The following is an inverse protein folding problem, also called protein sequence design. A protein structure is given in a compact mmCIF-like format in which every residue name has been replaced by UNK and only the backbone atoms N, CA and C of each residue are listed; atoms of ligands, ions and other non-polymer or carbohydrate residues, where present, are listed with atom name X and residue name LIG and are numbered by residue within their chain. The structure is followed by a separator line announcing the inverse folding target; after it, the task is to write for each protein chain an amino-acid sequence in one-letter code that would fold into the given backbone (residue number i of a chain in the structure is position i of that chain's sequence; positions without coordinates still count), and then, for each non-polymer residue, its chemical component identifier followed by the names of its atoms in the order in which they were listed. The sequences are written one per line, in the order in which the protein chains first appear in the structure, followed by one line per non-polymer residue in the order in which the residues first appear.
data_IF_427095741260
#
_entry.id   IF_427095741260
#
_cell.length_a   1.000
_cell.length_b   1.000
_cell.length_c   1.000
_cell.angle_alpha   90.00
_cell.angle_beta   90.00
_cell.angle_gamma   90.00
#
_symmetry.space_group_name_H-M   'P 1'
#
loop_
_entity.id
_entity.type
_entity.pdbx_description
1 polymer ?
#
# COMPACT_ATOMS: atom_id res chain seq x y z
N UNK A 1 -5.65 -4.19 15.02
CA UNK A 1 -7.41 -4.05 15.51
C UNK A 1 -7.70 -3.04 14.54
N UNK A 2 -8.89 -3.63 14.01
CA UNK A 2 -9.83 -2.56 13.39
C UNK A 2 -11.03 -2.74 13.91
N UNK A 3 -12.05 -1.59 14.19
CA UNK A 3 -13.11 -1.65 14.50
C UNK A 3 -14.09 -1.66 13.43
N UNK A 4 -14.40 -2.91 12.89
CA UNK A 4 -15.57 -3.44 11.80
C UNK A 4 -15.97 -4.61 12.31
N UNK A 5 -17.41 -5.03 12.32
CA UNK A 5 -17.51 -6.61 11.98
C UNK A 5 -17.29 -7.19 10.89
N UNK A 6 -17.42 -8.42 10.67
CA UNK A 6 -16.90 -9.58 9.67
C UNK A 6 -17.81 -8.69 8.36
N UNK A 7 -19.27 -8.79 8.05
CA UNK A 7 -19.87 -7.91 7.41
C UNK A 7 -19.62 -6.27 6.24
N UNK A 8 -19.07 -5.68 7.76
CA UNK A 8 -18.38 -4.84 7.03
C UNK A 8 -17.29 -4.96 6.84
N UNK A 9 -16.40 -5.76 6.72
CA UNK A 9 -15.03 -5.39 6.15
C UNK A 9 -15.52 -6.74 4.86
N UNK A 10 -15.96 -7.67 4.79
CA UNK A 10 -16.59 -7.96 3.54
C UNK A 10 -16.91 -6.73 2.36
N UNK A 11 -18.08 -6.38 2.75
CA UNK A 11 -18.64 -4.63 2.12
C UNK A 11 -17.77 -4.00 1.72
N UNK A 12 -16.48 -3.39 2.44
CA UNK A 12 -15.44 -2.82 2.61
C UNK A 12 -14.48 -3.31 1.23
N UNK A 13 -14.28 -4.29 1.84
CA UNK A 13 -13.37 -4.93 0.34
C UNK A 13 -14.17 -5.36 -0.55
N UNK A 14 -15.50 -5.91 -1.02
CA UNK A 14 -15.86 -5.92 -2.19
C UNK A 14 -16.14 -4.52 -2.94
N UNK A 15 -16.39 -3.38 -2.24
CA UNK A 15 -16.35 -1.93 -2.45
C UNK A 15 -15.19 -1.89 -3.49
N UNK A 16 -13.96 -2.10 -2.14
CA UNK A 16 -12.81 -1.50 -2.92
C UNK A 16 -12.20 -2.54 -4.27
N UNK A 17 -12.42 -3.58 -4.38
CA UNK A 17 -12.54 -4.32 -5.31
C UNK A 17 -13.13 -4.04 -6.52
N UNK A 18 -14.12 -3.43 -6.33
CA UNK A 18 -14.97 -2.71 -7.77
C UNK A 18 -14.55 -1.92 -8.07
N UNK A 19 -14.27 -0.63 -7.18
CA UNK A 19 -13.50 0.70 -7.28
C UNK A 19 -12.27 0.02 -7.83
N UNK A 20 -11.17 -0.41 -7.91
CA UNK A 20 -9.76 -1.05 -8.03
C UNK A 20 -10.39 -1.58 -9.88
N UNK A 21 -10.82 -2.21 -9.70
CA UNK A 21 -11.44 -2.70 -11.33
C UNK A 21 -12.19 -1.53 -12.49
N UNK A 22 -12.89 -1.06 -12.02
CA UNK A 22 -13.74 -0.09 -12.41
C UNK A 22 -12.75 1.36 -12.81
N UNK A 23 -11.70 1.62 -12.05
CA UNK A 23 -10.58 2.77 -12.33
C UNK A 23 -10.00 2.24 -13.03
N UNK A 24 -9.31 0.93 -12.95
CA UNK A 24 -8.39 0.17 -13.96
C UNK A 24 -9.18 0.14 -15.62
N UNK A 25 -9.89 -0.24 -15.46
CA UNK A 25 -10.76 0.01 -17.14
C UNK A 25 -10.99 1.50 -17.28
N UNK A 26 -10.90 2.36 -16.51
CA UNK A 26 -11.40 4.25 -16.69
C UNK A 26 -9.79 4.13 -17.11
N UNK A 27 -8.62 3.89 -16.53
CA UNK A 27 -7.17 4.94 -16.78
C UNK A 27 -6.83 3.95 -18.37
N UNK A 28 -7.01 2.42 -18.72
CA UNK A 28 -7.02 1.44 -19.72
C UNK A 28 -7.64 2.69 -20.90
N UNK A 29 -8.89 2.85 -20.62
CA UNK A 29 -9.85 3.51 -21.92
C UNK A 29 -8.93 5.12 -22.15
N UNK A 30 -8.55 5.86 -21.14
CA UNK A 30 -7.79 6.90 -21.44
C UNK A 30 -6.41 6.81 -21.66
N UNK A 31 -6.01 6.14 -21.76
CA UNK A 31 -4.64 5.58 -21.95
C UNK A 31 -4.68 4.61 -23.18
N UNK A 32 -5.50 4.22 -24.30
CA UNK A 32 -5.64 4.18 -25.35
C UNK A 32 -4.29 4.53 -26.59
N UNK A 33 -3.90 6.07 -26.61
CA UNK A 33 -3.50 6.44 -27.34
C UNK A 33 -1.92 6.19 -26.96
N UNK A 34 -1.85 6.05 -25.91
CA UNK A 34 -0.05 5.60 -25.03
C UNK A 34 0.41 4.17 -25.75
N UNK A 35 1.43 4.17 -26.13
CA UNK A 35 2.34 3.09 -26.50
C UNK A 35 2.47 2.00 -24.84
N UNK A 36 2.42 0.64 -25.28
CA UNK A 36 2.00 -0.04 -24.38
C UNK A 36 3.46 -0.31 -23.18
N UNK A 37 3.37 -0.68 -22.11
CA UNK A 37 4.31 -0.75 -21.09
C UNK A 37 5.37 -1.76 -21.42
N UNK A 38 6.56 -1.53 -21.66
CA UNK A 38 8.02 -2.29 -22.08
C UNK A 38 8.71 -2.63 -20.51
N UNK A 39 8.47 -4.05 -20.31
CA UNK A 39 9.15 -4.55 -19.34
C UNK A 39 10.93 -4.67 -19.81
N UNK A 40 11.38 -4.22 -18.47
CA UNK A 40 12.64 -4.61 -18.23
C UNK A 40 13.62 -6.09 -18.60
N UNK A 41 14.71 -6.25 -19.84
CA UNK A 41 14.50 -7.44 -20.22
C UNK A 41 15.81 -7.98 -19.92
N UNK A 42 16.68 -6.96 -19.56
CA UNK A 42 18.63 -7.05 -18.63
C UNK A 42 18.37 -7.05 -17.16
N UNK A 43 19.87 -7.63 -17.42
CA UNK A 43 19.85 -6.40 -15.52
C UNK A 43 19.87 -5.34 -15.64
N UNK A 44 21.07 -4.75 -16.97
CA UNK A 44 21.21 -3.43 -17.03
C UNK A 44 19.71 -2.53 -17.13
N UNK A 45 19.11 -2.97 -18.25
CA UNK A 45 17.51 -2.70 -18.11
C UNK A 45 16.85 -1.83 -16.69
N UNK A 46 16.88 -3.20 -16.04
CA UNK A 46 15.97 -3.18 -15.05
C UNK A 46 17.04 -1.97 -13.78
N UNK A 47 18.63 -2.09 -13.39
CA UNK A 47 19.05 -1.56 -12.97
C UNK A 47 19.19 -0.20 -12.96
N UNK A 48 19.24 0.30 -14.44
CA UNK A 48 18.75 1.71 -14.76
C UNK A 48 17.11 2.14 -14.66
N UNK A 49 16.36 1.26 -14.67
CA UNK A 49 14.69 1.57 -14.17
C UNK A 49 14.78 1.65 -13.14
N UNK A 50 15.14 0.83 -11.94
CA UNK A 50 15.30 0.72 -10.55
C UNK A 50 16.02 2.04 -9.68
N UNK A 51 17.04 2.31 -10.01
CA UNK A 51 17.60 3.57 -10.07
C UNK A 51 16.58 5.08 -10.59
N UNK A 52 16.09 5.20 -11.37
CA UNK A 52 15.33 5.66 -12.28
C UNK A 52 14.01 6.15 -11.27
N UNK A 53 13.50 4.76 -10.82
CA UNK A 53 12.62 4.79 -10.01
C UNK A 53 13.00 5.29 -8.62
N UNK A 54 14.11 4.77 -7.91
CA UNK A 54 14.50 5.51 -6.73
C UNK A 54 14.58 7.40 -6.51
N UNK A 55 14.91 7.63 -7.65
CA UNK A 55 15.46 9.11 -7.64
C UNK A 55 13.78 9.84 -8.01
N UNK A 56 12.79 9.12 -8.94
CA UNK A 56 11.60 9.92 -9.02
C UNK A 56 10.76 9.97 -8.21
N UNK A 57 10.50 8.89 -7.06
CA UNK A 57 10.17 8.85 -6.07
C UNK A 57 10.32 9.94 -4.66
N UNK A 58 11.69 9.98 -4.85
CA UNK A 58 11.61 10.77 -3.45
C UNK A 58 11.91 12.13 -3.77
N UNK A 59 12.43 12.63 -5.26
CA UNK A 59 12.02 13.66 -6.14
C UNK A 59 10.93 14.20 -5.54
N UNK A 60 10.03 13.47 -6.12
CA UNK A 60 8.81 13.62 -6.15
C UNK A 60 8.49 13.99 -4.77
N UNK A 61 8.31 13.22 -3.95
CA UNK A 61 8.15 13.21 -2.11
C UNK A 61 8.77 14.92 -1.73
N UNK A 62 9.87 15.45 -2.17
CA UNK A 62 10.99 16.05 -2.06
C UNK A 62 10.32 17.62 -2.57
N UNK A 63 10.29 17.50 -3.86
CA UNK A 63 9.98 18.64 -4.28
C UNK A 63 8.17 19.45 -4.63
N UNK A 64 7.14 18.33 -4.33
CA UNK A 64 5.94 18.53 -4.32
C UNK A 64 5.47 18.79 -2.38
N UNK A 65 6.31 18.53 -2.12
CA UNK A 65 6.57 18.49 -0.28
C UNK A 65 5.43 17.53 0.44
N UNK A 66 5.53 16.63 -0.32
CA UNK A 66 4.32 15.27 0.24
C UNK A 66 4.60 15.05 1.65
N UNK A 67 5.43 14.94 2.24
CA UNK A 67 6.01 14.94 3.64
C UNK A 67 7.52 15.21 3.91
N UNK A 68 8.12 14.92 5.18
CA UNK A 68 9.48 15.53 5.61
C UNK A 68 10.74 14.31 5.16
N UNK A 69 11.17 14.12 4.42
CA UNK A 69 12.41 13.57 3.74
C UNK A 69 13.39 13.86 5.14
N UNK A 70 14.03 12.34 5.30
CA UNK A 70 14.94 12.12 6.55
C UNK A 70 15.51 11.01 5.57
N UNK A 71 17.11 11.70 6.29
CA UNK A 71 17.90 10.35 5.82
C UNK A 71 18.16 9.09 5.49
N UNK A 72 17.46 8.59 6.61
CA UNK A 72 17.25 7.03 6.34
C UNK A 72 16.21 6.00 5.37
N UNK A 73 15.68 7.60 4.98
CA UNK A 73 14.37 7.00 4.15
C UNK A 73 15.32 6.45 2.67
N UNK A 74 16.15 7.20 1.65
CA UNK A 74 16.85 6.51 0.80
C UNK A 74 17.40 4.92 0.78
N UNK A 75 18.16 4.74 2.01
CA UNK A 75 19.06 3.79 2.00
C UNK A 75 18.06 2.60 2.48
N UNK A 76 17.10 3.05 3.08
CA UNK A 76 15.81 1.95 3.61
C UNK A 76 15.05 1.61 2.25
N UNK A 77 14.80 2.56 1.44
CA UNK A 77 13.91 1.82 -0.29
C UNK A 77 15.28 1.72 -1.39
N UNK A 78 16.72 1.83 -0.96
CA UNK A 78 17.36 1.12 -1.92
C UNK A 78 17.94 -0.38 -1.69
N UNK A 79 17.67 -0.76 -0.08
CA UNK A 79 17.96 -2.17 0.58
C UNK A 79 17.14 -3.07 -0.36
N UNK A 80 16.00 -2.53 -0.47
CA UNK A 80 14.63 -3.32 -1.29
C UNK A 80 14.24 -3.16 -2.68
N UNK A 81 15.05 -2.33 -3.08
CA UNK A 81 14.67 -2.02 -4.75
C UNK A 81 14.63 -2.79 -5.90
N UNK A 82 14.69 -4.15 -5.14
CA UNK A 82 14.58 -5.66 -6.37
C UNK A 82 15.84 -6.23 -6.94
N UNK A 83 15.93 -6.75 -7.88
CA UNK A 83 16.99 -7.09 -8.87
C UNK A 83 16.05 -7.76 -9.89
N UNK A 84 16.47 -8.00 -11.32
CA UNK A 84 16.30 -8.53 -12.43
C UNK A 84 15.80 -9.79 -12.13
N UNK A 85 14.85 -10.32 -12.36
CA UNK A 85 14.37 -11.84 -12.56
C UNK A 85 13.90 -11.73 -13.88
N UNK A 86 14.17 -13.11 -15.15
CA UNK A 86 13.79 -13.38 -16.20
C UNK A 86 12.00 -13.78 -16.19
N UNK A 87 11.29 -13.08 -16.95
CA UNK A 87 9.70 -13.07 -17.29
C UNK A 87 8.87 -14.01 -16.65
N UNK A 88 9.61 -15.71 -16.77
CA UNK A 88 8.96 -16.70 -16.84
C UNK A 88 9.29 -17.46 -15.31
N UNK A 89 9.70 -16.51 -14.70
CA UNK A 89 10.51 -16.60 -12.90
C UNK A 89 9.78 -15.27 -12.21
N UNK A 90 9.03 -14.23 -12.55
CA UNK A 90 8.73 -12.78 -12.33
C UNK A 90 7.32 -13.57 -11.13
N UNK A 91 7.20 -13.14 -9.89
CA UNK A 91 5.60 -13.14 -9.31
C UNK A 91 5.12 -11.86 -9.50
N UNK A 92 4.21 -11.91 -8.99
CA UNK A 92 3.06 -10.47 -9.07
C UNK A 92 3.54 -9.20 -8.93
N UNK A 93 4.34 -9.19 -8.06
CA UNK A 93 4.95 -8.04 -7.65
C UNK A 93 6.50 -7.62 -8.58
N UNK A 94 6.65 -8.94 -8.96
CA UNK A 94 7.99 -8.57 -10.17
C UNK A 94 7.38 -8.13 -11.12
N UNK A 95 6.58 -8.94 -11.80
CA UNK A 95 5.76 -8.35 -13.03
C UNK A 95 5.70 -6.62 -13.27
N UNK A 96 5.01 -6.49 -12.38
CA UNK A 96 4.45 -4.76 -11.91
C UNK A 96 5.96 -4.05 -11.37
N UNK A 97 7.24 -4.65 -11.15
CA UNK A 97 8.49 -3.77 -10.65
C UNK A 97 9.03 -3.73 -12.27
N UNK A 98 9.21 -4.53 -13.38
CA UNK A 98 9.57 -4.59 -14.31
C UNK A 98 9.32 -3.55 -15.64
N UNK A 99 7.93 -3.58 -15.50
CA UNK A 99 7.50 -2.06 -15.91
C UNK A 99 7.49 -0.70 -15.25
N UNK A 100 7.25 -0.87 -13.99
CA UNK A 100 7.45 0.27 -13.98
C UNK A 100 7.77 0.28 -12.25
N UNK A 101 8.35 0.35 -11.29
CA UNK A 101 8.93 -0.14 -9.98
C UNK A 101 8.40 0.92 -8.86
N UNK A 102 8.07 2.32 -9.49
CA UNK A 102 7.44 3.17 -8.46
C UNK A 102 6.02 3.04 -7.76
N UNK A 103 5.08 2.25 -8.53
CA UNK A 103 3.84 2.31 -7.89
C UNK A 103 4.72 1.09 -6.46
N UNK A 104 5.49 -0.03 -6.73
CA UNK A 104 5.74 -0.85 -5.18
C UNK A 104 6.57 -0.14 -4.52
N UNK A 105 8.00 1.09 -5.49
CA UNK A 105 8.07 1.61 -4.30
C UNK A 105 7.23 3.13 -3.12
N UNK A 106 6.64 3.07 -3.65
CA UNK A 106 5.50 3.77 -2.89
C UNK A 106 5.00 3.39 -1.52
N UNK A 107 4.64 1.92 -1.90
CA UNK A 107 4.10 1.20 -1.16
C UNK A 107 5.58 0.83 0.14
N UNK A 108 6.25 1.20 -0.37
CA UNK A 108 7.43 0.76 0.64
C UNK A 108 7.67 1.70 1.51
N UNK A 109 6.36 2.57 2.25
CA UNK A 109 6.89 3.54 3.04
C UNK A 109 6.80 2.35 4.39
N UNK A 110 6.34 1.31 4.18
CA UNK A 110 6.70 0.45 5.93
C UNK A 110 7.93 0.09 6.24
N UNK A 111 9.48 0.40 5.20
CA UNK A 111 10.24 0.38 5.13
C UNK A 111 10.97 2.09 5.94
N UNK A 112 10.37 2.82 5.25
CA UNK A 112 10.34 4.26 6.13
C UNK A 112 10.11 4.15 7.63
N UNK A 113 9.12 3.34 7.55
CA UNK A 113 8.45 3.30 9.58
C UNK A 113 9.56 2.43 10.25
N UNK A 114 10.00 1.63 9.43
CA UNK A 114 10.61 0.71 10.05
C UNK A 114 12.26 1.51 10.29
N UNK A 115 13.19 1.96 9.50
CA UNK A 115 14.32 3.15 9.39
C UNK A 115 13.87 4.51 10.38
N UNK A 116 12.70 4.78 10.93
CA UNK A 116 12.57 5.61 11.40
C UNK A 116 12.49 5.14 12.91
N UNK A 117 11.92 3.80 13.50
CA UNK A 117 11.83 3.41 14.49
C UNK A 117 13.06 2.91 14.96
N UNK A 118 14.38 2.38 13.82
CA UNK A 118 15.79 2.18 14.33
C UNK A 118 16.43 3.45 14.60
N UNK A 119 16.46 4.44 13.80
CA UNK A 119 17.48 5.61 13.93
C UNK A 119 16.63 6.71 14.30
N UNK A 120 15.46 7.02 14.80
CA UNK A 120 15.03 8.41 15.46
C UNK A 120 13.97 7.32 16.20
N UNK A 121 13.83 6.41 17.29
CA UNK A 121 13.22 5.73 18.07
C UNK A 121 12.11 7.05 19.15
N UNK A 122 10.89 6.77 18.94
CA UNK A 122 9.75 7.39 19.58
C UNK A 122 10.29 7.16 20.95
N UNK A 123 9.43 8.73 21.96
CA UNK A 123 10.22 8.80 23.04
C UNK A 123 9.43 8.19 24.06
N UNK A 124 8.09 8.02 24.33
CA UNK A 124 7.53 7.09 24.97
C UNK A 124 7.96 5.65 24.73
N UNK A 125 8.64 5.21 25.94
CA UNK A 125 9.01 3.73 25.79
C UNK A 125 8.04 2.15 25.55
N UNK A 126 6.88 2.42 26.01
CA UNK A 126 5.87 1.76 24.89
C UNK A 126 5.60 1.71 23.41
N UNK A 127 5.74 2.49 22.85
CA UNK A 127 5.64 2.88 21.00
C UNK A 127 7.33 2.50 20.62
N UNK A 128 8.58 2.91 21.14
CA UNK A 128 9.99 2.40 21.06
C UNK A 128 10.46 1.28 20.70
N UNK A 129 10.04 0.62 21.12
CA UNK A 129 10.26 -0.91 21.15
C UNK A 129 9.42 -2.10 19.85
N UNK A 130 9.63 -2.76 18.70
CA UNK A 130 8.75 -3.65 18.81
C UNK A 130 7.89 -4.31 19.90
N UNK A 131 6.17 -4.26 19.73
CA UNK A 131 5.53 -5.52 20.70
C UNK A 131 5.79 -6.76 20.19
N UNK A 132 5.50 -7.29 21.43
CA UNK A 132 5.22 -8.73 21.33
C UNK A 132 4.39 -9.56 20.33
N UNK A 133 3.59 -8.48 19.88
CA UNK A 133 2.68 -8.94 19.00
C UNK A 133 2.36 -7.86 18.06
N UNK A 134 2.26 -8.18 17.08
CA UNK A 134 1.94 -7.11 15.70
C UNK A 134 0.39 -6.54 15.77
N UNK A 135 0.12 -5.42 16.21
CA UNK A 135 -1.16 -5.10 16.73
C UNK A 135 -1.38 -3.57 15.10
N UNK A 136 -0.30 -3.21 14.77
CA UNK A 136 -0.14 -1.99 13.95
C UNK A 136 -0.48 -2.41 12.48
N UNK A 137 -0.18 -3.57 12.48
CA UNK A 137 -0.42 -4.18 10.61
C UNK A 137 -1.11 -3.06 9.69
N UNK A 138 -2.58 -3.39 10.64
CA UNK A 138 -3.27 -2.25 9.88
C UNK A 138 -2.82 -0.44 9.70
N UNK A 139 -1.88 -0.07 10.53
CA UNK A 139 -1.67 1.46 10.69
C UNK A 139 -0.27 1.03 9.46
N UNK A 140 1.00 0.36 9.37
CA UNK A 140 1.51 -0.12 8.56
C UNK A 140 1.37 -0.25 7.18
N UNK A 141 0.42 -1.40 6.88
CA UNK A 141 0.12 -2.24 5.45
C UNK A 141 -1.34 -0.65 4.71
N UNK A 142 -1.67 -0.50 5.23
CA UNK A 142 -2.99 0.73 5.28
C UNK A 142 -2.04 1.67 5.00
N UNK A 143 -0.86 2.37 5.91
CA UNK A 143 -0.52 3.72 5.37
C UNK A 143 0.70 3.16 3.59
N UNK A 144 0.97 2.04 3.49
CA UNK A 144 1.90 1.81 2.50
C UNK A 144 0.59 1.31 1.11
N UNK A 145 -0.38 0.63 1.65
CA UNK A 145 -1.26 0.87 0.64
C UNK A 145 -1.86 2.27 0.06
N UNK A 146 -2.50 2.90 1.39
CA UNK A 146 -3.14 4.40 0.63
C UNK A 146 -2.18 5.34 -0.04
N UNK A 147 -0.74 5.24 0.22
CA UNK A 147 0.08 6.34 -0.30
C UNK A 147 0.23 6.21 -1.78
N UNK A 148 -0.10 4.66 -2.25
CA UNK A 148 0.15 4.28 -3.59
C UNK A 148 -0.82 5.07 -4.34
N UNK A 149 -2.16 5.14 -4.09
CA UNK A 149 -3.10 5.96 -4.46
C UNK A 149 -2.99 8.14 -4.10
N UNK A 150 -2.75 7.96 -2.97
CA UNK A 150 -2.42 9.78 -2.12
C UNK A 150 -1.30 9.94 -3.28
N UNK A 151 -0.08 9.05 -3.75
CA UNK A 151 0.59 9.87 -4.60
C UNK A 151 0.39 10.00 -5.75
N UNK A 152 -0.16 9.16 -6.34
CA UNK A 152 -0.79 9.07 -7.22
C UNK A 152 -1.75 10.44 -8.21
N UNK A 153 -2.70 10.32 -6.96
CA UNK A 153 -3.41 11.89 -6.74
C UNK A 153 -2.16 13.49 -6.88
N UNK A 154 -1.50 13.41 -5.72
CA UNK A 154 -0.95 14.27 -5.89
C UNK A 154 0.24 14.00 -7.27
N UNK A 155 0.10 13.61 -7.86
CA UNK A 155 1.09 13.54 -9.28
C UNK A 155 2.20 12.63 -9.49
N UNK A 156 2.01 11.89 -9.05
CA UNK A 156 3.62 11.18 -9.00
C UNK A 156 3.67 10.57 -10.10
N UNK A 157 2.93 10.27 -11.42
CA UNK A 157 2.97 9.00 -12.54
C UNK A 157 1.91 10.13 -13.90
N UNK A 158 2.41 11.64 -13.61
CA UNK A 158 1.87 12.41 -14.79
C UNK A 158 2.55 12.53 -16.06
N UNK A 159 4.38 11.50 -15.65
CA UNK A 159 5.21 11.12 -16.90
C UNK A 159 5.36 10.14 -16.99
N UNK A 160 4.63 8.88 -16.43
CA UNK A 160 4.24 8.11 -16.49
C UNK A 160 2.69 7.49 -16.47
N UNK A 161 1.73 7.67 -17.19
CA UNK A 161 0.15 7.72 -17.09
C UNK A 161 -0.13 6.14 -17.08
N UNK A 162 0.44 5.20 -17.57
CA UNK A 162 0.27 4.00 -17.55
C UNK A 162 0.74 3.27 -16.06
N UNK A 163 1.37 3.98 -15.54
CA UNK A 163 1.64 3.91 -13.67
C UNK A 163 0.64 3.36 -12.98
N UNK A 164 -0.35 3.69 -13.27
CA UNK A 164 -1.72 4.02 -12.96
C UNK A 164 -2.34 3.29 -12.68
N UNK A 165 -2.09 2.31 -13.94
CA UNK A 165 -2.87 1.55 -14.23
C UNK A 165 -2.07 0.06 -13.06
N UNK A 166 -0.76 0.08 -12.58
CA UNK A 166 -0.07 -1.37 -12.19
C UNK A 166 -0.98 -0.52 -10.65
N UNK A 167 -0.88 0.54 -10.18
CA UNK A 167 -1.63 1.03 -8.90
C UNK A 167 -3.15 0.52 -8.35
N UNK A 168 -4.04 0.49 -9.56
CA UNK A 168 -5.36 0.04 -9.62
C UNK A 168 -5.03 -1.83 -9.25
N UNK A 169 -4.67 -2.29 -10.40
CA UNK A 169 -4.19 -3.83 -10.15
C UNK A 169 -3.27 -4.29 -9.05
N UNK A 170 -2.69 -3.71 -8.29
CA UNK A 170 -2.16 -3.93 -6.62
C UNK A 170 -3.35 -3.74 -6.17
N UNK A 171 -3.94 -2.60 -6.24
CA UNK A 171 -5.42 -2.42 -5.19
C UNK A 171 -6.02 -3.78 -4.97
N UNK A 172 -6.93 -3.82 -6.34
CA UNK A 172 -7.39 -5.32 -6.92
C UNK A 172 -7.20 -6.44 -5.75
N UNK A 173 -5.70 -7.03 -6.40
CA UNK A 173 -5.21 -7.90 -5.88
C UNK A 173 -5.15 -7.99 -4.12
N UNK A 174 -4.79 -7.04 -3.52
CA UNK A 174 -5.46 -6.75 -1.75
C UNK A 174 -6.64 -7.04 -1.85
N UNK A 175 -7.35 -6.68 -2.14
CA UNK A 175 -8.89 -6.38 -2.05
C UNK A 175 -9.27 -7.88 -1.85
N UNK A 176 -9.06 -8.87 -3.57
CA UNK A 176 -9.55 -9.71 -3.61
C UNK A 176 -8.77 -11.01 -2.54
N UNK A 177 -7.40 -10.49 -1.88
CA UNK A 177 -6.75 -11.16 -1.31
C UNK A 177 -7.25 -11.66 -0.11
N UNK A 178 -7.78 -10.16 0.72
CA UNK A 178 -8.72 -10.00 2.05
C UNK A 178 -9.96 -10.71 1.91
N UNK A 179 -10.95 -10.37 0.74
CA UNK A 179 -12.27 -11.01 0.72
C UNK A 179 -11.74 -12.57 0.55
N UNK A 180 -10.61 -13.53 -0.07
CA UNK A 180 -10.34 -14.72 0.11
C UNK A 180 -10.14 -15.07 1.50
N UNK A 181 -9.42 -14.37 1.99
CA UNK A 181 -8.69 -14.50 3.77
C UNK A 181 -10.04 -14.83 4.79
N UNK A 182 -11.48 -13.40 4.55
CA UNK A 182 -12.60 -13.63 5.32
C UNK A 182 -13.36 -14.91 5.29
N UNK A 183 -13.18 -15.03 3.72
CA UNK A 183 -14.17 -16.41 3.57
C UNK A 183 -13.78 -17.53 4.14
N UNK A 184 -12.17 -18.01 4.07
CA UNK A 184 -11.33 -18.84 4.23
C UNK A 184 -11.87 -19.05 5.95
N UNK A 185 -11.96 -18.10 6.81
CA UNK A 185 -12.11 -17.70 8.33
C UNK A 185 -12.75 -17.97 8.91
N UNK A 186 -13.93 -17.72 8.11
CA UNK A 186 -15.60 -17.84 7.98
C UNK A 186 -15.65 -19.23 7.77
N UNK A 187 -15.10 -19.92 7.29
CA UNK A 187 -15.41 -21.52 6.79
C UNK A 187 -16.29 -21.65 6.11
N UNK A 188 -16.33 -20.58 4.65
CA UNK A 188 -17.40 -20.14 4.27
C UNK A 188 -16.36 -21.23 2.21
N UNK A 189 -14.96 -20.94 2.67
CA UNK A 189 -14.44 -21.61 1.90
C UNK A 189 -12.93 -22.58 2.34
N UNK A 190 -12.78 -23.61 1.58
CA UNK A 190 -11.23 -23.67 2.06
C UNK A 190 -10.23 -22.89 1.58
N UNK A 191 -9.17 -23.23 2.17
CA UNK A 191 -7.68 -22.62 2.04
C UNK A 191 -7.26 -22.30 0.12
N UNK A 192 -7.84 -23.35 -0.47
CA UNK A 192 -7.32 -23.93 -1.84
C UNK A 192 -8.58 -23.05 -2.18
N UNK A 193 -9.77 -22.53 -1.95
CA UNK A 193 -11.05 -22.32 -2.29
C UNK A 193 -10.85 -20.72 -2.70
N UNK A 194 -10.04 -20.19 -1.42
CA UNK A 194 -9.67 -19.07 -0.70
C UNK A 194 -8.96 -18.76 -1.98
N UNK A 195 -7.32 -19.33 -2.44
CA UNK A 195 -6.20 -18.96 -3.26
C UNK A 195 -7.04 -18.57 -4.69
N UNK A 196 -8.21 -19.54 -5.19
CA UNK A 196 -8.76 -19.30 -6.45
C UNK A 196 -9.35 -18.01 -6.58
N UNK A 197 -9.99 -17.09 -5.46
CA UNK A 197 -10.81 -15.69 -5.07
C UNK A 197 -9.27 -14.88 -5.94
N UNK A 198 -8.02 -15.12 -5.24
CA UNK A 198 -7.11 -14.05 -5.52
C UNK A 198 -7.18 -13.95 -6.66
N UNK A 199 -6.82 -15.16 -7.47
CA UNK A 199 -6.33 -15.60 -8.89
C UNK A 199 -7.47 -15.12 -9.47
N UNK A 200 -8.95 -15.29 -9.37
CA UNK A 200 -9.52 -14.89 -10.46
C UNK A 200 -9.88 -13.58 -10.30
N UNK A 201 -9.60 -12.32 -9.39
CA UNK A 201 -9.70 -11.19 -9.23
C UNK A 201 -8.53 -10.12 -9.34
N UNK A 202 -7.47 -10.74 -9.65
CA UNK A 202 -6.32 -9.82 -9.73
C UNK A 202 -6.26 -9.61 -11.32
N UNK A 203 -6.55 -7.98 -11.96
CA UNK A 203 -7.05 -8.26 -13.45
C UNK A 203 -5.03 -8.96 -14.25
N UNK A 204 -5.28 -8.73 -15.33
CA UNK A 204 -4.38 -9.09 -16.12
C UNK A 204 -3.50 -10.64 -16.14
N UNK A 205 -4.25 -11.49 -15.41
CA UNK A 205 -3.98 -13.14 -15.09
C UNK A 205 -2.32 -13.26 -14.58
N UNK A 206 -1.76 -11.80 -13.78
CA UNK A 206 -0.74 -11.80 -13.31
C UNK A 206 -0.21 -12.81 -12.09
N UNK A 207 -1.26 -13.44 -11.19
CA UNK A 207 -1.61 -14.26 -10.38
C UNK A 207 -1.33 -15.97 -10.71
N UNK A 208 -1.91 -16.27 -12.60
CA UNK A 208 -1.77 -17.67 -12.96
C UNK A 208 -0.33 -18.14 -12.81
N UNK A 209 0.61 -17.63 -12.73
CA UNK A 209 1.95 -18.18 -12.69
C UNK A 209 2.80 -18.73 -11.28
N UNK A 210 1.86 -18.35 -10.41
CA UNK A 210 2.51 -18.47 -8.81
C UNK A 210 2.32 -19.29 -8.08
N UNK A 211 1.65 -20.40 -7.99
CA UNK A 211 1.40 -21.22 -7.01
C UNK A 211 2.13 -21.68 -5.50
N UNK A 212 3.03 -21.24 -5.54
CA UNK A 212 4.28 -20.48 -4.63
C UNK A 212 4.13 -19.58 -3.65
N UNK A 213 3.87 -18.53 -4.15
CA UNK A 213 3.25 -17.66 -3.86
C UNK A 213 1.95 -17.63 -2.91
N UNK A 214 1.04 -18.06 -3.85
CA UNK A 214 -0.33 -18.19 -3.37
C UNK A 214 -0.45 -19.28 -2.11
N UNK A 215 0.27 -20.04 -1.85
CA UNK A 215 0.68 -21.11 -0.83
C UNK A 215 1.14 -20.43 0.31
N UNK A 216 2.23 -19.89 0.00
CA UNK A 216 2.70 -18.69 1.41
C UNK A 216 1.62 -17.64 1.67
N UNK A 217 0.58 -17.08 0.94
CA UNK A 217 0.30 -16.36 1.26
C UNK A 217 -1.07 -16.77 2.07
N UNK A 218 -1.08 -18.52 1.85
CA UNK A 218 -2.48 -18.63 2.47
C UNK A 218 -1.92 -18.88 3.84
N UNK A 219 -0.81 -19.71 4.01
CA UNK A 219 0.04 -20.13 5.09
C UNK A 219 -0.11 -19.06 6.30
N UNK A 220 0.16 -17.98 5.84
CA UNK A 220 0.59 -16.04 6.27
C UNK A 220 -0.32 -16.29 7.07
N UNK A 221 -1.79 -15.94 6.24
CA UNK A 221 -3.01 -15.92 6.82
C UNK A 221 -4.09 -16.95 7.78
N UNK A 222 -3.18 -17.87 8.09
CA UNK A 222 -3.64 -19.34 8.69
C UNK A 222 -3.36 -18.57 9.74
N UNK A 223 -1.95 -18.25 9.93
CA UNK A 223 -1.08 -17.94 11.79
C UNK A 223 -1.74 -16.44 12.04
N UNK A 224 -2.37 -15.47 10.89
CA UNK A 224 -2.38 -14.40 11.26
C UNK A 224 -4.17 -13.68 10.64
N UNK A 225 -4.71 -14.07 11.56
CA UNK A 225 -6.16 -13.58 11.48
C UNK A 225 -6.26 -11.79 11.20
N UNK A 226 -6.62 -11.58 10.04
CA UNK A 226 -6.63 -10.10 9.69
C UNK A 226 -5.97 -9.66 9.22
N UNK A 227 -4.44 -10.26 8.83
CA UNK A 227 -3.34 -9.74 8.23
C UNK A 227 -4.02 -9.64 6.43
N UNK A 228 -4.63 -10.56 5.48
CA UNK A 228 -5.22 -10.38 4.92
C UNK A 228 -5.96 -8.98 4.25
N UNK A 229 -6.45 -8.88 5.19
CA UNK A 229 -7.65 -7.71 4.94
C UNK A 229 -6.78 -6.21 5.59
N UNK A 230 -6.20 -6.24 6.51
CA UNK A 230 -5.49 -5.41 7.06
C UNK A 230 -4.92 -3.96 5.83
N UNK A 231 -4.86 -4.14 5.02
CA UNK A 231 -4.30 -3.58 3.73
C UNK A 231 -4.91 -2.60 3.41
N UNK A 232 -6.17 -2.90 3.28
CA UNK A 232 -7.60 -2.45 2.74
C UNK A 232 -8.30 -1.84 4.13
N UNK A 233 -8.35 -2.40 4.96
CA UNK A 233 -9.18 -1.87 6.25
C UNK A 233 -8.15 -0.40 6.43
N UNK A 234 -7.04 -0.82 6.90
CA UNK A 234 -5.91 0.04 7.35
C UNK A 234 -5.75 1.32 6.55
N UNK A 235 -6.00 1.25 4.70
CA UNK A 235 -6.28 2.29 4.05
C UNK A 235 -7.32 2.87 4.41
N UNK A 236 -8.29 2.23 4.55
CA UNK A 236 -9.76 3.05 4.76
C UNK A 236 -9.85 3.88 6.05
N UNK A 237 -9.01 3.13 7.15
CA UNK A 237 -9.08 4.16 7.83
C UNK A 237 -8.17 4.85 8.26
N UNK A 238 -6.99 5.33 7.78
CA UNK A 238 -6.48 6.25 7.11
C UNK A 238 -7.01 7.30 6.32
N UNK A 239 -7.86 7.26 5.25
CA UNK A 239 -8.71 7.78 4.52
C UNK A 239 -9.42 8.74 5.44
N UNK A 240 -10.39 7.90 6.28
CA UNK A 240 -11.48 8.76 6.79
C UNK A 240 -10.53 9.41 8.18
N UNK A 241 -9.71 9.21 8.76
CA UNK A 241 -8.61 10.45 9.25
C UNK A 241 -8.14 11.33 8.40
N UNK A 242 -7.74 11.34 7.83
CA UNK A 242 -7.16 12.31 6.42
C UNK A 242 -8.26 12.64 5.94
N UNK A 243 -9.59 12.53 6.09
CA UNK A 243 -10.77 13.84 5.90
C UNK A 243 -11.13 14.17 6.68
N UNK A 244 -11.59 14.02 8.07
CA UNK A 244 -11.49 14.20 9.45
C UNK A 244 -10.42 15.25 9.76
N UNK A 245 -9.15 14.89 9.52
CA UNK A 245 -7.79 16.11 9.52
C UNK A 245 -8.52 17.40 8.61
N UNK A 246 -8.71 17.69 7.36
CA UNK A 246 -8.93 18.29 6.67
C UNK A 246 -10.25 19.36 7.33
N UNK A 247 -11.18 18.67 7.52
CA UNK A 247 -12.15 19.19 7.83
C UNK A 247 -12.05 20.17 9.29
N UNK A 248 -11.10 19.88 9.96
CA UNK A 248 -10.98 20.19 11.36
C UNK A 248 -10.15 21.53 10.98
N UNK A 249 -9.04 21.34 9.79
CA UNK A 249 -8.25 22.75 9.23
C UNK A 249 -9.23 23.30 8.66
N UNK A 250 -9.91 23.16 7.79
CA UNK A 250 -10.70 23.80 7.21
C UNK A 250 -11.62 24.78 8.42
N UNK A 251 -12.34 24.04 9.08
CA UNK A 251 -13.14 24.55 10.08
C UNK A 251 -11.98 25.69 11.06
N UNK A 252 -11.03 25.38 10.97
CA UNK A 252 -10.01 26.69 11.66
C UNK A 252 -9.63 27.61 10.45
N UNK A 253 -10.19 27.85 9.55
CA UNK A 253 -9.42 28.81 8.50
C UNK A 253 -8.42 29.06 7.25
N UNK A 254 -7.63 27.33 7.83
CA UNK A 254 -6.27 27.18 7.35
C UNK A 254 -6.90 26.10 5.88
N UNK A 255 -5.96 25.86 5.19
CA UNK A 255 -5.84 25.37 4.12
C UNK A 255 -4.79 23.87 4.54
N UNK A 256 -5.34 22.58 3.83
CA UNK A 256 -4.87 21.81 4.52
C UNK A 256 -3.34 21.49 3.45
N UNK A 257 -2.45 21.28 4.68
CA UNK A 257 -1.20 21.06 4.04
C UNK A 257 -0.75 19.64 3.96
N UNK A 258 -0.42 18.70 3.04
CA UNK A 258 -0.12 17.35 2.88
C UNK A 258 0.96 17.01 3.70
N UNK A 259 2.00 17.94 3.77
CA UNK A 259 3.37 17.61 4.35
C UNK A 259 3.08 17.87 6.14
N UNK A 260 2.15 18.35 6.74
CA UNK A 260 1.95 18.38 8.18
C UNK A 260 1.03 17.54 8.55
N UNK A 261 0.30 16.86 7.71
CA UNK A 261 -0.47 15.46 7.49
C UNK A 261 0.27 14.28 7.77
N UNK A 262 1.40 14.23 7.18
CA UNK A 262 2.34 12.75 6.76
C UNK A 262 3.36 13.08 8.22
N UNK A 263 3.61 14.66 8.73
CA UNK A 263 4.54 14.81 9.86
C UNK A 263 3.71 14.32 11.03
N UNK A 264 2.88 14.64 11.09
CA UNK A 264 1.86 14.21 12.61
C UNK A 264 1.37 12.90 12.73
N UNK A 265 1.01 12.19 11.21
CA UNK A 265 1.14 10.87 11.33
C UNK A 265 2.41 10.10 11.40
N UNK A 266 3.39 10.31 11.19
CA UNK A 266 4.89 9.63 10.99
C UNK A 266 5.22 9.50 12.91
N UNK A 267 4.99 11.34 13.59
CA UNK A 267 5.40 11.35 14.49
C UNK A 267 4.50 10.79 15.84
N UNK A 268 3.87 10.53 15.45
CA UNK A 268 2.74 9.25 16.56
C UNK A 268 3.16 7.95 16.54
N UNK A 269 3.86 7.52 15.54
CA UNK A 269 4.70 6.61 15.78
C UNK A 269 3.91 5.04 14.91
N UNK A 270 4.18 4.07 16.05
CA UNK A 270 3.88 2.67 14.82
C UNK A 270 2.81 2.04 16.26
N UNK A 271 1.41 2.62 16.38
CA UNK A 271 -0.05 2.25 16.77
C UNK A 271 -1.06 2.29 16.32
N UNK A 272 -1.83 1.19 16.79
CA UNK A 272 -3.21 1.39 15.77
C UNK A 272 -3.89 2.15 15.39
N UNK A 273 -4.34 2.96 14.21
CA UNK A 273 -4.79 3.77 13.40
C UNK A 273 -5.69 4.50 14.08
N UNK A 274 -6.89 4.13 14.81
CA UNK A 274 -7.90 4.95 15.86
C UNK A 274 -7.01 5.73 16.77
N UNK A 275 -6.01 5.04 17.52
CA UNK A 275 -4.88 5.94 18.46
C UNK A 275 -4.19 6.76 17.68
N UNK A 276 -3.58 6.59 16.53
CA UNK A 276 -3.15 8.19 15.64
C UNK A 276 -3.85 8.91 16.09
N UNK A 277 -5.48 8.46 14.95
CA UNK A 277 -6.39 9.08 15.06
C UNK A 277 -6.69 10.68 16.15
N UNK A 278 -7.19 9.61 17.23
CA UNK A 278 -7.54 10.05 18.85
C UNK A 278 -6.17 11.09 18.85
N UNK A 279 -4.62 10.80 19.02
CA UNK A 279 -3.49 11.88 19.04
C UNK A 279 -3.45 13.28 18.23
N UNK A 280 -3.68 12.84 16.62
CA UNK A 280 -4.17 13.64 15.51
C UNK A 280 -5.07 15.05 15.83
N UNK A 281 -6.17 14.34 15.91
CA UNK A 281 -7.66 14.82 16.04
C UNK A 281 -8.48 15.27 17.25
N UNK A 282 -7.71 15.05 18.25
CA UNK A 282 -8.22 15.31 19.48
C UNK A 282 -9.51 14.12 19.68
N UNK A 283 -10.01 13.66 19.10
CA UNK A 283 -11.53 13.39 19.23
C UNK A 283 -11.61 11.62 19.74
N UNK A 284 -11.84 11.72 20.67
CA UNK A 284 -12.41 10.35 21.30
C UNK A 284 -13.59 9.70 21.04
N UNK A 285 -14.34 9.55 20.26
CA UNK A 285 -16.06 9.07 20.22
C UNK A 285 -15.74 9.11 18.51
N UNK A 286 -16.14 7.68 17.94
CA UNK A 286 -16.21 7.46 16.51
C UNK A 286 -17.66 7.48 16.39
#
# INVERSE_FOLDING_TARGET
MVPFSWEEEVSLLKRELDRAWSSLVLEEQKNQGLPPMVAANTVEEFEAMAEKGVQRLLGFLSEKKIMPIKPNMEPALREHMGQFVPEDQRNFFLIGMHYDPVPLYSHFYHWFDLAQMRDEPHSSPIRREPLLYNIFDSKSEGIATGVEEIFMHAGLYEDSPRSKEIVWIMLAQRAARGLGSLYAHANMMTMEEAGKVHVKWTPRGWMEREPHLLRFEQHLYLRQPGYGTCYVTGKYLIEGLMAEYAEQIEGQGKQFVMKDFFKKFNDAGNIPVELVRWEMTGNKQR
#
